data_IF_904613496179
#
_entry.id   IF_904613496179
#
_cell.length_a   1.000
_cell.length_b   1.000
_cell.length_c   1.000
_cell.angle_alpha   90.00
_cell.angle_beta   90.00
_cell.angle_gamma   90.00
#
_symmetry.space_group_name_H-M   'P 1'
#
loop_
_entity.id
_entity.type
_entity.pdbx_description
1 polymer ?
#
# COMPACT_ATOMS: atom_id res chain seq x y z
N UNK A 1 3.88 -7.08 15.45
CA UNK A 1 4.09 -5.69 13.92
C UNK A 1 5.32 -5.27 14.51
N UNK A 2 6.23 -5.04 13.96
CA UNK A 2 7.16 -4.09 13.80
C UNK A 2 7.28 -2.36 13.46
N UNK A 3 6.99 -2.39 12.47
CA UNK A 3 6.42 -0.74 11.75
C UNK A 3 4.52 -1.06 10.76
N UNK A 4 4.75 -0.24 10.39
CA UNK A 4 3.22 0.06 9.73
C UNK A 4 3.33 1.13 8.76
N UNK A 5 2.94 0.85 7.40
CA UNK A 5 2.51 2.27 7.01
C UNK A 5 0.99 2.65 6.21
N UNK A 6 0.67 2.91 5.28
CA UNK A 6 -0.43 3.54 4.71
C UNK A 6 -0.15 3.72 2.97
N UNK A 7 -1.18 3.18 2.21
CA UNK A 7 -1.57 3.09 0.55
C UNK A 7 -1.28 4.59 0.36
N UNK A 8 -0.53 5.37 -0.46
CA UNK A 8 -0.90 6.58 -1.14
C UNK A 8 -0.72 6.63 -2.42
N UNK A 9 -0.69 7.53 -3.24
CA UNK A 9 -0.61 8.03 -4.78
C UNK A 9 0.66 8.71 -4.52
N UNK A 10 1.80 8.06 -5.14
CA UNK A 10 3.04 9.28 -5.99
C UNK A 10 2.95 10.01 -7.07
N UNK A 11 1.95 11.54 -6.75
CA UNK A 11 1.90 11.97 -8.04
C UNK A 11 3.07 13.40 -8.81
N UNK A 12 2.62 13.77 -9.61
CA UNK A 12 4.03 14.36 -10.31
C UNK A 12 4.04 15.25 -9.75
N UNK A 13 5.11 16.52 -9.70
CA UNK A 13 4.60 17.91 -8.97
C UNK A 13 3.84 18.47 -9.30
N UNK A 14 3.14 19.22 -8.40
CA UNK A 14 1.75 20.11 -8.58
C UNK A 14 0.72 19.11 -9.09
N UNK A 15 0.64 18.01 -8.73
CA UNK A 15 -0.40 17.10 -9.25
C UNK A 15 -1.46 17.65 -10.74
N UNK A 16 -1.10 17.52 -11.64
CA UNK A 16 -0.77 17.96 -13.19
C UNK A 16 -2.56 17.14 -13.31
N UNK A 17 -2.52 15.69 -12.88
CA UNK A 17 -4.09 15.24 -13.04
C UNK A 17 -5.10 15.57 -12.68
N UNK A 18 -4.71 16.22 -11.38
CA UNK A 18 -5.98 16.52 -10.63
C UNK A 18 -6.63 15.41 -9.23
N UNK A 19 -4.97 14.88 -9.15
CA UNK A 19 -5.76 13.49 -8.39
C UNK A 19 -5.76 13.46 -6.95
N UNK A 20 -7.15 13.38 -6.23
CA UNK A 20 -7.44 13.07 -4.91
C UNK A 20 -8.09 12.11 -4.31
N UNK A 21 -8.29 11.15 -4.59
CA UNK A 21 -9.19 9.81 -4.10
C UNK A 21 -9.36 9.03 -5.18
N UNK A 22 -9.24 7.60 -5.13
CA UNK A 22 -9.33 6.04 -5.72
C UNK A 22 -10.35 6.69 -7.15
N UNK A 23 -11.47 7.41 -7.24
CA UNK A 23 -11.94 7.66 -8.37
C UNK A 23 -11.21 8.38 -9.41
N UNK A 24 -10.85 9.39 -8.91
CA UNK A 24 -9.39 9.89 -10.05
C UNK A 24 -9.00 9.16 -10.65
N UNK A 25 -8.25 8.00 -10.18
CA UNK A 25 -7.24 6.77 -11.33
C UNK A 25 -8.26 6.06 -11.97
N UNK A 26 -9.76 6.04 -12.07
CA UNK A 26 -10.41 6.07 -13.12
C UNK A 26 -10.22 6.54 -14.79
N UNK A 27 -10.13 7.97 -14.24
CA UNK A 27 -9.79 8.59 -15.76
C UNK A 27 -9.15 8.18 -17.02
N UNK A 28 -9.96 8.18 -17.85
CA UNK A 28 -9.39 7.84 -19.23
C UNK A 28 -7.74 8.37 -19.83
N UNK A 29 -6.76 7.60 -19.95
CA UNK A 29 -5.67 7.71 -20.65
C UNK A 29 -4.77 8.11 -19.04
N UNK A 30 -5.19 8.24 -17.90
CA UNK A 30 -4.09 8.13 -16.80
C UNK A 30 -2.83 6.94 -17.20
N UNK A 31 -1.82 7.21 -17.12
CA UNK A 31 -0.66 6.30 -16.82
C UNK A 31 -0.49 5.73 -15.28
N UNK A 32 -1.00 4.57 -14.77
CA UNK A 32 -0.29 4.14 -13.74
C UNK A 32 0.17 3.11 -13.40
N UNK A 33 1.22 3.31 -12.31
CA UNK A 33 2.40 2.15 -12.10
C UNK A 33 1.73 1.52 -10.61
N UNK A 34 1.90 0.49 -10.25
CA UNK A 34 1.65 -0.07 -9.43
C UNK A 34 2.54 -2.19 -9.89
N UNK A 35 3.23 -2.54 -8.74
CA UNK A 35 3.88 -3.93 -8.76
C UNK A 35 2.53 -5.02 -9.41
N UNK A 36 3.16 -5.99 -9.70
CA UNK A 36 2.45 -7.11 -9.69
C UNK A 36 1.36 -8.04 -8.82
N UNK A 37 0.70 -8.17 -8.54
CA UNK A 37 0.21 -8.86 -7.30
C UNK A 37 0.22 -10.60 -7.12
N UNK A 38 0.69 -10.83 -8.49
CA UNK A 38 1.23 -12.11 -8.64
C UNK A 38 2.90 -12.57 -8.12
N UNK A 39 3.79 -11.32 -7.93
CA UNK A 39 4.97 -11.55 -7.90
C UNK A 39 5.39 -10.40 -6.40
N UNK A 40 4.50 -9.18 -5.84
CA UNK A 40 4.66 -8.63 -4.51
C UNK A 40 3.59 -8.21 -4.22
N UNK A 41 3.79 -8.70 -2.23
CA UNK A 41 2.97 -8.48 -1.81
C UNK A 41 2.31 -7.26 -1.47
N UNK A 42 3.16 -5.87 -1.72
CA UNK A 42 2.59 -4.38 -1.90
C UNK A 42 2.03 -4.08 -2.95
N UNK A 43 1.77 -4.75 -3.83
CA UNK A 43 0.84 -4.82 -5.03
C UNK A 43 -0.63 -5.32 -4.30
N UNK A 44 -0.42 -6.55 -3.47
CA UNK A 44 -1.65 -6.85 -2.68
C UNK A 44 -2.19 -5.51 -2.27
N UNK A 45 -1.79 -5.30 -1.30
CA UNK A 45 -2.00 -4.19 -0.46
C UNK A 45 -2.45 -3.24 -1.05
N UNK A 46 -1.99 -2.69 -1.95
CA UNK A 46 -2.50 -1.00 -2.88
C UNK A 46 -3.48 -1.73 -3.70
N UNK A 47 -4.11 -3.42 -3.90
CA UNK A 47 -5.21 -3.51 -4.74
C UNK A 47 -6.29 -3.97 -3.48
N UNK A 48 -6.07 -4.21 -1.97
CA UNK A 48 -6.94 -4.49 -1.00
C UNK A 48 -7.44 -2.74 -0.46
N UNK A 49 -6.44 -2.00 -0.50
CA UNK A 49 -6.92 -0.78 -0.29
C UNK A 49 -7.67 -0.11 -0.92
N UNK A 50 -7.61 -0.39 -2.51
CA UNK A 50 -8.78 0.10 -3.40
C UNK A 50 -10.09 -0.42 -3.30
N UNK A 51 -9.66 -1.77 -3.07
CA UNK A 51 -11.38 -2.85 -2.89
C UNK A 51 -12.25 -2.35 -1.19
N UNK A 52 -10.91 -2.36 -0.28
CA UNK A 52 -11.65 -1.73 1.05
C UNK A 52 -12.14 -0.61 1.07
N UNK A 53 -11.65 0.30 0.44
CA UNK A 53 -12.28 1.85 0.29
C UNK A 53 -13.36 1.43 -0.20
N UNK A 54 -14.22 1.31 -1.56
CA UNK A 54 -14.89 1.30 -1.95
C UNK A 54 -15.73 0.28 -1.35
N UNK A 55 -15.78 -0.89 -0.63
CA UNK A 55 -16.39 -1.47 0.03
C UNK A 55 -17.19 -0.87 1.22
N UNK A 56 -16.62 -0.30 1.68
CA UNK A 56 -17.12 0.58 3.05
C UNK A 56 -17.88 1.66 2.42
N UNK A 57 -17.60 2.28 1.12
CA UNK A 57 -18.16 3.47 1.11
C UNK A 57 -17.55 4.99 1.56
N UNK A 58 -16.14 4.52 1.30
CA UNK A 58 -15.06 5.42 1.48
C UNK A 58 -14.84 6.82 0.25
N UNK A 59 -15.09 5.41 -1.36
CA UNK A 59 -15.11 6.46 -2.56
C UNK A 59 -16.66 6.97 -2.68
N UNK A 60 -16.06 8.63 -3.42
CA UNK A 60 -17.20 9.15 -3.71
C UNK A 60 -18.09 8.22 -4.47
N UNK A 61 -19.29 8.14 -4.71
CA UNK A 61 -20.41 7.92 -5.48
C UNK A 61 -20.25 6.48 -5.42
N UNK A 62 -19.74 5.81 -4.63
CA UNK A 62 -19.93 4.03 -4.61
C UNK A 62 -20.62 3.64 -3.23
N UNK A 63 -21.84 3.10 -3.05
CA UNK A 63 -22.39 2.92 -1.63
C UNK A 63 -22.06 1.63 -0.80
N UNK A 64 -21.64 1.45 -0.01
CA UNK A 64 -21.20 0.76 1.16
C UNK A 64 -21.47 -0.63 0.69
N UNK A 65 -20.80 -1.49 0.60
CA UNK A 65 -20.93 -2.85 0.22
C UNK A 65 -21.63 -3.58 -1.44
N UNK A 66 -21.40 -2.31 -2.08
CA UNK A 66 -21.60 -2.21 -3.87
C UNK A 66 -20.53 -2.72 -4.38
N UNK A 67 -20.91 -3.97 -4.21
CA UNK A 67 -19.71 -5.06 -5.19
C UNK A 67 -19.42 -5.07 -6.12
N UNK A 68 -20.59 -4.42 -7.28
CA UNK A 68 -20.50 -4.59 -8.11
C UNK A 68 -19.80 -3.09 -9.06
N UNK A 69 -20.40 -2.13 -8.09
CA UNK A 69 -19.79 -0.74 -8.42
C UNK A 69 -17.71 -1.03 -8.10
N UNK A 70 -17.81 -1.79 -6.90
CA UNK A 70 -16.38 -1.92 -6.34
C UNK A 70 -15.27 -2.72 -7.48
N UNK A 71 -16.43 -3.41 -8.14
CA UNK A 71 -15.65 -3.89 -9.49
C UNK A 71 -15.58 -3.21 -10.38
N UNK A 72 -16.39 -2.45 -10.74
CA UNK A 72 -15.74 -1.71 -11.88
C UNK A 72 -14.68 -0.71 -11.64
N UNK A 73 -14.56 -0.28 -10.32
CA UNK A 73 -13.80 0.76 -10.12
C UNK A 73 -12.52 -0.20 -9.90
N UNK A 74 -12.34 -0.75 -9.84
CA UNK A 74 -11.25 -1.83 -10.05
C UNK A 74 -10.49 -2.40 -11.08
N UNK A 75 -11.89 -2.66 -12.09
CA UNK A 75 -11.34 -2.68 -13.73
C UNK A 75 -10.75 -1.78 -14.24
N UNK A 76 -11.83 -0.44 -13.98
CA UNK A 76 -11.03 0.85 -14.88
C UNK A 76 -10.36 1.37 -14.21
N UNK A 77 -9.40 1.09 -13.21
CA UNK A 77 -8.24 1.53 -12.05
C UNK A 77 -7.02 0.74 -12.76
N UNK A 78 -7.13 -0.92 -12.94
CA UNK A 78 -6.16 -1.72 -12.77
C UNK A 78 -6.32 -1.33 -14.98
N UNK A 79 -6.89 -1.14 -15.23
CA UNK A 79 -7.30 -0.84 -17.19
C UNK A 79 -6.50 0.44 -17.25
N UNK A 80 -6.14 1.11 -16.47
CA UNK A 80 -4.99 2.28 -16.79
C UNK A 80 -3.54 1.88 -16.32
N UNK A 81 -3.52 0.96 -16.28
CA UNK A 81 -2.08 0.26 -15.18
C UNK A 81 -1.24 0.57 -16.67
N UNK A 82 0.06 1.18 -16.65
CA UNK A 82 0.69 0.88 -17.83
C UNK A 82 1.78 -0.24 -17.93
N UNK A 83 2.50 -0.31 -16.55
CA UNK A 83 3.51 -1.51 -16.11
C UNK A 83 3.26 -1.87 -14.60
N UNK A 84 3.22 -3.31 -15.01
CA UNK A 84 2.98 -4.30 -13.38
C UNK A 84 4.64 -4.35 -13.45
N UNK A 85 4.69 -3.90 -12.27
CA UNK A 85 6.40 -4.48 -12.33
C UNK A 85 6.90 -5.28 -10.75
N UNK A 86 7.59 -6.44 -11.15
CA UNK A 86 8.28 -7.52 -10.37
C UNK A 86 7.96 -7.05 -8.94
N UNK A 87 8.39 -6.02 -8.25
CA UNK A 87 8.34 -5.13 -7.00
C UNK A 87 8.09 -3.77 -6.78
N UNK A 88 7.54 -3.67 -5.68
CA UNK A 88 7.28 -2.25 -5.19
C UNK A 88 8.39 -1.06 -5.72
N UNK A 89 9.44 -1.47 -5.00
CA UNK A 89 10.56 -0.63 -5.40
C UNK A 89 10.96 -0.19 -6.43
N UNK A 90 10.92 -1.20 -7.66
CA UNK A 90 10.83 -1.27 -8.96
C UNK A 90 10.28 -0.37 -9.66
N UNK A 91 8.54 -0.37 -9.15
CA UNK A 91 7.56 0.20 -9.52
C UNK A 91 7.95 1.90 -10.00
N UNK A 92 8.21 2.21 -8.16
CA UNK A 92 8.59 3.25 -7.67
C UNK A 92 9.75 3.98 -8.51
N UNK A 93 10.98 2.88 -8.58
CA UNK A 93 11.95 3.64 -9.57
C UNK A 93 11.65 3.54 -11.34
N UNK A 94 10.56 3.04 -11.38
CA UNK A 94 9.86 3.41 -13.13
C UNK A 94 9.32 4.80 -12.88
N UNK A 95 8.53 5.56 -11.93
CA UNK A 95 7.77 6.24 -12.15
C UNK A 95 9.05 7.48 -11.74
N UNK A 96 9.97 7.16 -10.81
CA UNK A 96 11.06 8.47 -10.22
C UNK A 96 11.49 8.72 -11.78
N UNK A 97 11.94 7.62 -12.91
CA UNK A 97 12.55 8.06 -14.26
C UNK A 97 11.65 8.00 -14.79
N UNK A 98 10.25 9.19 -15.01
CA UNK A 98 9.53 9.82 -15.71
C UNK A 98 8.34 9.13 -16.19
N UNK A 99 8.24 7.47 -15.81
CA UNK A 99 6.90 6.36 -16.53
C UNK A 99 6.16 7.12 -16.01
N UNK A 100 4.62 6.86 -16.34
CA UNK A 100 3.21 7.23 -16.24
C UNK A 100 3.18 8.29 -15.45
N UNK A 101 1.62 8.91 -14.82
CA UNK A 101 1.24 9.96 -13.81
C UNK A 101 1.43 9.96 -12.67
N UNK A 102 0.85 8.20 -12.24
CA UNK A 102 1.05 8.22 -10.29
C UNK A 102 1.23 7.03 -10.48
N UNK A 103 1.83 6.59 -9.18
CA UNK A 103 2.32 5.32 -8.63
C UNK A 103 1.23 5.35 -7.79
N UNK A 104 0.44 3.82 -7.37
CA UNK A 104 0.04 3.66 -5.78
C UNK A 104 0.97 2.45 -5.01
N UNK A 105 1.12 3.33 -4.53
CA UNK A 105 2.61 2.71 -3.45
C UNK A 105 2.14 3.29 -1.80
N UNK A 106 3.24 2.68 -1.30
CA UNK A 106 3.37 2.99 0.46
C UNK A 106 3.94 4.93 0.42
N UNK A 107 3.26 4.78 1.79
CA UNK A 107 4.01 6.62 1.83
C UNK A 107 5.32 6.37 2.48
N UNK A 108 5.97 5.49 2.76
CA UNK A 108 7.28 5.80 3.69
C UNK A 108 8.33 5.69 1.86
N UNK A 109 7.65 5.07 0.70
CA UNK A 109 8.29 5.23 -0.60
C UNK A 109 8.46 6.75 -1.04
N UNK A 110 7.15 7.43 -1.22
CA UNK A 110 6.98 9.04 -1.24
C UNK A 110 8.28 9.69 -0.60
N UNK A 111 7.85 9.26 0.53
CA UNK A 111 9.11 10.25 2.44
C UNK A 111 10.37 9.34 1.55
N UNK A 112 11.14 8.76 0.98
CA UNK A 112 12.16 7.99 1.35
C UNK A 112 12.59 8.66 -0.40
N UNK A 113 11.95 8.81 -1.60
CA UNK A 113 12.06 9.88 -2.50
C UNK A 113 12.19 11.43 -2.04
N UNK A 114 11.40 12.30 -1.57
CA UNK A 114 11.45 13.58 -0.70
C UNK A 114 12.72 13.71 -0.24
N UNK A 115 13.21 12.77 0.32
CA UNK A 115 14.50 12.66 1.60
C UNK A 115 16.00 12.79 0.49
N UNK A 116 15.11 12.61 -0.40
CA UNK A 116 16.86 12.08 -1.27
C UNK A 116 16.20 13.21 -2.55
N UNK A 117 15.71 14.02 -2.48
CA UNK A 117 15.37 15.34 -3.21
C UNK A 117 14.64 15.31 -4.54
N UNK A 118 14.22 13.64 -4.56
CA UNK A 118 12.87 13.98 -5.53
C UNK A 118 11.72 14.39 -5.57
N UNK A 119 11.41 14.98 -6.72
CA UNK A 119 9.92 16.06 -6.21
C UNK A 119 8.86 15.43 -6.48
N UNK A 120 8.96 13.48 -5.65
CA UNK A 120 7.75 13.39 -5.70
C UNK A 120 6.83 13.81 -4.55
N UNK A 121 5.08 13.77 -4.97
CA UNK A 121 4.31 14.21 -4.39
C UNK A 121 3.18 13.29 -3.53
N UNK A 122 3.30 12.78 -1.76
CA UNK A 122 2.11 11.77 -1.60
C UNK A 122 0.47 13.11 -1.91
N UNK A 123 -0.13 11.89 -2.10
CA UNK A 123 -1.56 12.76 -2.30
C UNK A 123 -1.95 10.99 -1.21
N UNK A 124 -3.02 11.16 -0.42
CA UNK A 124 -3.72 10.32 0.56
C UNK A 124 -5.01 10.47 0.37
N UNK A 125 -5.47 8.95 -0.11
CA UNK A 125 -6.67 8.81 -0.31
C UNK A 125 -8.06 9.06 1.08
N UNK A 126 -9.09 9.30 0.68
CA UNK A 126 -9.80 9.75 2.29
C UNK A 126 -10.30 7.93 2.75
N UNK A 127 -10.14 6.98 1.67
CA UNK A 127 -9.94 5.69 2.76
C UNK A 127 -8.74 4.83 2.23
N UNK A 128 -7.72 4.75 2.96
CA UNK A 128 -6.58 3.68 2.71
C UNK A 128 -6.53 2.67 4.09
N UNK A 129 -5.59 1.52 3.77
CA UNK A 129 -5.87 0.31 4.61
C UNK A 129 -4.18 0.59 5.49
N UNK A 130 -4.16 0.23 6.43
CA UNK A 130 -3.24 0.46 7.82
C UNK A 130 -2.29 -1.35 6.93
N UNK A 131 -1.55 -0.83 6.58
CA UNK A 131 0.07 -1.87 6.19
C UNK A 131 0.24 -2.19 7.32
N UNK A 132 0.44 -3.19 7.74
CA UNK A 132 1.26 -4.29 8.98
C UNK A 132 2.38 -4.72 8.63
N UNK A 133 3.46 -4.61 9.03
CA UNK A 133 5.11 -5.51 8.94
C UNK A 133 5.17 -6.34 10.20
N UNK A 134 4.84 -7.70 9.99
CA UNK A 134 5.37 -8.79 11.00
C UNK A 134 6.66 -9.18 10.96
N UNK A 135 7.07 -9.65 12.07
CA UNK A 135 8.38 -10.14 11.94
C UNK A 135 8.11 -11.75 12.86
N UNK A 136 8.98 -12.75 12.28
CA UNK A 136 9.25 -13.97 12.87
C UNK A 136 10.32 -14.42 12.42
N UNK A 137 10.84 -15.41 13.44
CA UNK A 137 11.83 -16.28 13.27
C UNK A 137 11.50 -17.27 12.29
N UNK A 138 12.15 -17.78 11.32
CA UNK A 138 12.12 -19.14 10.52
C UNK A 138 12.78 -20.30 11.18
N UNK A 139 12.26 -20.97 12.01
CA UNK A 139 12.61 -21.57 13.27
C UNK A 139 13.60 -23.11 12.74
N UNK A 140 13.30 -23.02 11.28
CA UNK A 140 14.04 -24.37 10.76
C UNK A 140 15.10 -23.84 10.30
N UNK A 141 15.11 -22.52 9.55
CA UNK A 141 16.46 -22.11 9.07
C UNK A 141 17.05 -21.76 10.14
N UNK A 142 16.48 -20.97 10.89
CA UNK A 142 17.60 -20.80 12.16
C UNK A 142 18.30 -21.48 12.96
N UNK A 143 17.42 -23.10 13.06
CA UNK A 143 18.59 -24.14 13.98
C UNK A 143 19.08 -24.68 12.95
N UNK A 144 19.01 -24.74 11.80
CA UNK A 144 20.03 -25.47 10.20
C UNK A 144 21.56 -24.76 10.04
N UNK A 145 21.36 -23.05 10.78
CA UNK A 145 22.17 -21.99 10.76
C UNK A 145 22.86 -21.67 11.89
N UNK A 146 22.91 -22.90 13.00
CA UNK A 146 23.17 -22.45 14.22
C UNK A 146 23.06 -21.01 15.03
N UNK A 147 21.65 -20.44 14.48
CA UNK A 147 22.02 -18.93 14.49
C UNK A 147 20.44 -18.30 15.42
N UNK A 148 19.79 -19.50 15.92
CA UNK A 148 18.10 -19.46 16.78
C UNK A 148 18.18 -18.25 17.65
N UNK A 149 19.15 -18.19 18.92
CA UNK A 149 19.10 -17.25 19.76
C UNK A 149 19.59 -15.64 19.06
N UNK A 150 20.46 -15.58 18.12
CA UNK A 150 20.99 -14.36 17.72
C UNK A 150 19.52 -14.07 16.39
N UNK A 151 18.93 -15.09 15.83
CA UNK A 151 17.42 -14.41 15.29
C UNK A 151 16.37 -14.26 16.10
N UNK A 152 16.56 -14.77 17.71
CA UNK A 152 15.44 -14.79 18.63
C UNK A 152 15.66 -12.95 19.23
N UNK A 153 16.92 -12.77 19.82
CA UNK A 153 17.78 -11.96 19.91
C UNK A 153 17.11 -10.46 18.86
N UNK A 154 17.58 -10.73 18.29
CA UNK A 154 17.14 -9.71 16.66
C UNK A 154 15.97 -9.09 16.65
N UNK A 155 14.69 -10.56 16.86
CA UNK A 155 13.53 -9.80 16.75
C UNK A 155 12.92 -9.46 18.11
N UNK A 156 13.29 -9.54 18.78
CA UNK A 156 13.33 -8.99 20.27
C UNK A 156 13.80 -7.50 20.52
N UNK A 157 14.79 -7.06 20.05
CA UNK A 157 15.58 -5.96 19.79
C UNK A 157 14.68 -4.85 18.64
N UNK A 158 13.64 -5.48 17.50
CA UNK A 158 12.62 -4.97 16.65
C UNK A 158 11.67 -4.62 17.12
N UNK A 159 11.52 -5.32 18.28
CA UNK A 159 10.26 -4.86 18.93
C UNK A 159 10.51 -3.79 20.16
N UNK A 160 11.61 -3.26 20.88
CA UNK A 160 11.99 -2.40 21.64
C UNK A 160 11.86 -0.64 20.77
N UNK A 161 12.09 0.05 21.90
CA UNK A 161 12.14 1.55 21.97
C UNK A 161 12.47 2.12 21.07
N UNK A 162 14.01 1.63 21.18
CA UNK A 162 14.95 2.28 20.44
C UNK A 162 14.69 1.71 19.15
N UNK A 163 14.43 0.70 18.55
CA UNK A 163 14.46 0.39 16.88
C UNK A 163 12.60 0.97 16.36
N UNK A 164 11.81 0.99 17.15
CA UNK A 164 10.76 1.51 16.52
C UNK A 164 11.07 3.36 16.37
N UNK A 165 12.26 3.97 17.55
CA UNK A 165 12.18 5.18 16.53
C UNK A 165 13.12 5.32 15.59
N UNK A 166 13.80 4.06 15.07
CA UNK A 166 14.76 3.69 13.99
C UNK A 166 13.59 4.07 12.35
N UNK A 167 12.85 2.75 12.73
CA UNK A 167 11.66 2.84 11.82
C UNK A 167 11.05 3.81 11.54
N UNK A 168 10.47 4.86 12.62
CA UNK A 168 10.26 6.36 12.17
C UNK A 168 10.36 7.56 11.56
N UNK A 169 12.05 7.10 11.75
CA UNK A 169 12.91 8.58 12.08
C UNK A 169 13.72 8.29 10.63
N UNK A 170 14.01 7.14 10.41
CA UNK A 170 14.57 6.63 9.58
C UNK A 170 14.03 5.88 8.36
N UNK A 171 13.38 4.95 8.71
CA UNK A 171 12.38 4.31 7.63
C UNK A 171 10.93 4.73 7.09
N UNK A 172 10.82 6.02 7.45
CA UNK A 172 9.78 6.72 7.54
C UNK A 172 8.09 6.20 7.51
N UNK A 173 8.27 5.28 8.51
CA UNK A 173 7.17 4.54 8.84
C UNK A 173 6.49 4.93 9.85
N UNK A 174 5.10 4.13 9.98
CA UNK A 174 3.85 5.07 10.93
C UNK A 174 4.16 3.61 12.52
N UNK A 175 3.30 4.63 13.33
CA UNK A 175 3.66 3.65 14.66
C UNK A 175 2.64 2.29 14.54
N UNK A 176 3.28 1.28 15.11
CA UNK A 176 2.46 -0.09 14.63
C UNK A 176 0.79 0.32 16.06
N UNK A 177 0.58 0.93 16.47
CA UNK A 177 -0.68 1.71 17.49
C UNK A 177 -1.39 1.83 16.37
N UNK A 178 -2.85 1.73 15.39
CA UNK A 178 -3.48 1.67 14.60
C UNK A 178 -4.14 3.24 15.11
N UNK A 179 -4.37 3.68 16.45
CA UNK A 179 -5.21 4.37 16.68
C UNK A 179 -3.63 6.20 16.49
N UNK A 180 -2.47 5.44 16.95
CA UNK A 180 -1.66 6.79 16.57
C UNK A 180 -0.85 6.72 14.89
N UNK A 181 -1.32 5.36 14.53
CA UNK A 181 -0.74 5.45 12.97
C UNK A 181 -1.94 6.31 12.10
N UNK A 182 -3.36 6.07 12.70
CA UNK A 182 -4.78 6.79 11.94
C UNK A 182 -4.27 8.02 12.06
N UNK A 183 -3.88 8.68 13.54
CA UNK A 183 -4.06 10.21 14.01
C UNK A 183 -2.53 10.51 13.05
N UNK A 184 -1.38 10.10 12.99
CA UNK A 184 0.00 10.55 11.95
C UNK A 184 0.15 11.42 13.11
N UNK A 185 1.27 12.47 12.30
CA UNK A 185 2.11 13.32 12.97
C UNK A 185 1.94 14.25 11.90
N UNK A 186 0.91 15.36 11.56
CA UNK A 186 1.54 16.64 10.82
C UNK A 186 2.07 17.00 10.62
N UNK A 187 2.82 17.56 12.14
CA UNK A 187 3.70 18.35 11.92
C UNK A 187 5.40 17.68 11.63
N UNK A 188 5.43 16.61 11.39
CA UNK A 188 6.53 15.61 10.61
C UNK A 188 6.14 15.56 9.03
N UNK A 189 4.87 15.63 8.58
CA UNK A 189 4.71 15.22 7.37
C UNK A 189 3.72 14.58 7.17
N UNK A 190 2.82 13.80 8.52
CA UNK A 190 1.97 12.50 8.50
C UNK A 190 0.94 12.84 8.69
N UNK A 191 0.00 12.96 7.32
CA UNK A 191 -1.29 13.41 8.10
C UNK A 191 -1.99 12.48 8.80
N UNK A 192 -3.35 13.15 9.46
CA UNK A 192 -4.37 11.72 9.78
C UNK A 192 -4.77 10.96 8.22
N UNK A 193 -4.96 10.36 8.85
CA UNK A 193 -5.93 9.10 7.60
C UNK A 193 -7.71 8.96 7.90
N UNK A 194 -8.13 9.83 7.22
CA UNK A 194 -10.18 10.03 7.39
C UNK A 194 -10.17 8.29 7.66
N UNK A 195 -10.41 7.65 7.23
CA UNK A 195 -11.25 6.46 7.09
C UNK A 195 -10.22 5.37 6.55
N UNK A 196 -9.24 4.92 7.71
CA UNK A 196 -8.00 4.37 7.88
C UNK A 196 -8.71 2.91 8.30
N UNK A 197 -8.20 1.60 7.61
CA UNK A 197 -9.17 0.26 8.04
C UNK A 197 -7.88 -0.46 8.28
N UNK A 198 -8.58 -2.04 8.06
CA UNK A 198 -7.19 -3.39 8.41
C UNK A 198 -8.12 -3.92 8.07
N UNK A 199 -7.41 -5.17 7.78
CA UNK A 199 -7.36 -6.11 7.11
C UNK A 199 -8.74 -7.13 7.45
N UNK A 200 -8.48 -7.19 8.94
CA UNK A 200 -9.39 -7.83 9.81
C UNK A 200 -10.72 -7.42 9.69
N UNK A 201 -11.31 -5.91 9.42
CA UNK A 201 -12.24 -5.31 9.58
C UNK A 201 -12.45 -5.56 7.65
N UNK A 202 -11.97 -6.28 6.99
CA UNK A 202 -12.40 -6.59 5.64
C UNK A 202 -12.69 -8.39 5.75
N UNK A 203 -12.62 -8.88 6.70
CA UNK A 203 -12.31 -10.15 6.94
C UNK A 203 -11.36 -11.41 6.82
N UNK A 204 -10.23 -10.23 6.84
CA UNK A 204 -9.24 -11.32 7.25
C UNK A 204 -8.25 -11.41 5.96
N UNK A 205 -7.08 -11.87 5.82
CA UNK A 205 -6.23 -12.84 4.25
C UNK A 205 -6.93 -13.64 3.67
N UNK A 206 -7.52 -14.56 4.19
CA UNK A 206 -7.98 -15.75 3.68
C UNK A 206 -9.44 -15.34 3.18
N UNK A 207 -10.31 -14.34 3.44
CA UNK A 207 -11.18 -13.99 2.56
C UNK A 207 -11.09 -13.19 1.54
N UNK A 208 -9.90 -12.70 1.28
CA UNK A 208 -8.78 -11.51 0.90
C UNK A 208 -9.05 -11.89 -0.44
N UNK A 209 -8.35 -13.36 -0.10
CA UNK A 209 -7.01 -14.13 -0.99
C UNK A 209 -8.17 -14.73 -1.70
N UNK A 210 -9.45 -15.48 -1.12
CA UNK A 210 -10.67 -16.13 -2.10
C UNK A 210 -11.01 -15.09 -3.26
N UNK A 211 -11.42 -13.60 -2.40
CA UNK A 211 -12.37 -12.70 -3.18
C UNK A 211 -11.38 -11.88 -4.57
N UNK A 212 -10.06 -11.33 -4.04
CA UNK A 212 -9.55 -10.93 -5.21
C UNK A 212 -8.31 -11.32 -6.02
N UNK A 213 -7.60 -12.38 -5.00
CA UNK A 213 -6.98 -13.08 -5.80
C UNK A 213 -6.63 -14.87 -6.01
N UNK A 214 -7.68 -15.28 -5.77
CA UNK A 214 -8.16 -16.65 -6.32
C UNK A 214 -7.99 -16.53 -7.89
N UNK A 215 -7.95 -17.55 -8.48
CA UNK A 215 -7.98 -18.03 -10.52
C UNK A 215 -9.19 -17.20 -10.90
N UNK A 216 -10.58 -17.22 -10.23
CA UNK A 216 -11.89 -16.34 -10.16
C UNK A 216 -11.75 -14.85 -9.29
N UNK A 217 -10.72 -14.30 -8.18
CA UNK A 217 -10.83 -13.63 -7.95
C UNK A 217 -10.93 -11.94 -8.58
N UNK A 218 -11.78 -10.89 -8.19
CA UNK A 218 -11.79 -9.79 -8.64
C UNK A 218 -10.66 -9.48 -9.26
N UNK A 219 -9.26 -9.04 -8.16
CA UNK A 219 -8.01 -8.21 -8.94
C UNK A 219 -7.07 -9.51 -10.24
N UNK A 220 -7.15 -10.71 -9.95
CA UNK A 220 -7.24 -11.57 -10.66
C UNK A 220 -7.72 -11.30 -12.08
N UNK A 221 -8.89 -11.27 -12.30
CA UNK A 221 -9.59 -11.14 -13.55
C UNK A 221 -9.06 -9.53 -14.05
N UNK A 222 -9.31 -8.58 -13.39
CA UNK A 222 -8.82 -6.98 -13.98
C UNK A 222 -7.60 -6.94 -14.11
N UNK A 223 -6.21 -7.56 -13.62
CA UNK A 223 -5.21 -7.76 -13.98
C UNK A 223 -5.19 -8.77 -15.30
N UNK A 224 -5.77 -9.75 -15.48
CA UNK A 224 -5.87 -10.67 -16.85
C UNK A 224 -6.65 -9.91 -18.05
N UNK A 225 -7.12 -9.26 -17.91
CA UNK A 225 -8.03 -8.19 -18.80
C UNK A 225 -6.88 -6.59 -19.34
N UNK A 226 -6.25 -6.35 -18.34
CA UNK A 226 -5.20 -5.21 -18.40
C UNK A 226 -4.44 -5.80 -19.78
N UNK A 227 -4.21 -6.67 -19.88
CA UNK A 227 -3.16 -7.14 -20.66
C UNK A 227 -2.97 -7.52 -22.22
#
# INVERSE_FOLDING_TARGET
MVSSSVVVFDVRPGNPKGITDWNDLAQSGLGILTPDPAQSGGARWNLVSLWGSAMRGDVPGIAKNDTAAATKLMDDIVGNVISFDSSARTSIQNFESGNGDVAITYENEVKTADAAGLPDQAVYPKGSILIENPVAVVDKNAETHCVTDLANAFVNFLHTKESKGYFTDTGYLRSTDPKLAQKGDPANGYPAIKDMFTVEQLGGWDQLDQTLFSDNGVATQAVANAG
#
